data_IF_246060526981
#
_entry.id   IF_246060526981
#
_cell.length_a   1.000
_cell.length_b   1.000
_cell.length_c   1.000
_cell.angle_alpha   90.00
_cell.angle_beta   90.00
_cell.angle_gamma   90.00
#
_symmetry.space_group_name_H-M   'P 1'
#
loop_
_entity.id
_entity.type
_entity.pdbx_description
1 polymer ?
#
# COMPACT_ATOMS: atom_id res chain seq x y z
N UNK A 1 32.85 16.95 37.19
CA UNK A 1 33.55 16.52 35.84
C UNK A 1 32.59 16.28 35.49
N UNK A 2 32.21 16.29 34.12
CA UNK A 2 31.15 15.62 33.20
C UNK A 2 31.34 14.69 32.50
N UNK A 3 30.68 13.77 33.19
CA UNK A 3 30.82 12.05 32.40
C UNK A 3 30.78 11.80 30.90
N UNK A 4 32.00 11.65 30.33
CA UNK A 4 31.68 11.23 29.00
C UNK A 4 30.71 10.26 28.73
N UNK A 5 30.14 10.60 27.60
CA UNK A 5 28.81 9.60 27.39
C UNK A 5 29.73 8.18 26.90
N UNK A 6 29.52 7.07 26.88
CA UNK A 6 29.76 6.04 26.30
C UNK A 6 29.35 5.71 24.49
N UNK A 7 30.42 5.46 24.05
CA UNK A 7 29.81 5.98 22.47
C UNK A 7 29.01 4.99 21.93
N UNK A 8 29.23 3.49 22.76
CA UNK A 8 28.35 2.49 22.32
C UNK A 8 27.06 2.37 23.05
N UNK A 9 26.99 3.09 24.01
CA UNK A 9 25.41 3.54 24.66
C UNK A 9 24.60 4.49 23.52
N UNK A 10 25.39 5.73 23.43
CA UNK A 10 24.99 6.82 22.11
C UNK A 10 24.53 6.05 20.80
N UNK A 11 25.48 5.14 20.22
CA UNK A 11 25.13 4.25 19.06
C UNK A 11 23.83 3.58 19.03
N UNK A 12 23.65 2.65 20.36
CA UNK A 12 22.53 1.98 20.53
C UNK A 12 21.23 3.03 20.89
N UNK A 13 21.32 4.45 21.19
CA UNK A 13 20.11 5.16 21.51
C UNK A 13 19.90 5.25 19.84
N UNK A 14 20.62 5.55 18.55
CA UNK A 14 20.30 5.80 17.68
C UNK A 14 19.94 4.71 16.77
N UNK A 15 20.82 3.70 17.24
CA UNK A 15 20.37 2.37 16.14
C UNK A 15 18.86 1.57 16.26
N UNK A 16 18.57 1.90 17.82
CA UNK A 16 17.10 0.99 18.33
C UNK A 16 16.23 1.39 17.23
N UNK A 17 15.22 3.11 17.12
CA UNK A 17 13.99 3.31 16.59
C UNK A 17 14.19 3.24 14.95
N UNK A 18 15.77 2.96 14.66
CA UNK A 18 16.26 2.29 12.96
C UNK A 18 15.48 0.92 12.93
N UNK A 19 16.02 -0.01 13.70
CA UNK A 19 15.92 -1.38 13.63
C UNK A 19 14.11 -2.00 13.91
N UNK A 20 13.42 -0.62 14.59
CA UNK A 20 11.72 -0.89 14.50
C UNK A 20 11.00 -0.74 13.42
N UNK A 21 12.09 0.34 12.77
CA UNK A 21 10.86 0.35 10.72
C UNK A 21 11.31 -0.53 9.79
N UNK A 22 12.12 -1.40 10.09
CA UNK A 22 12.62 -2.51 9.11
C UNK A 22 11.38 -3.57 9.77
N UNK A 23 10.52 -3.91 10.28
CA UNK A 23 9.68 -4.89 11.17
C UNK A 23 8.72 -4.65 10.18
N UNK A 24 8.10 -3.54 9.15
CA UNK A 24 6.15 -4.03 8.95
C UNK A 24 6.55 -4.10 7.34
N UNK A 25 6.16 -5.41 6.99
CA UNK A 25 6.73 -5.66 5.54
C UNK A 25 7.06 -6.15 4.52
N UNK A 26 7.27 -7.69 5.35
CA UNK A 26 7.25 -8.78 4.73
C UNK A 26 6.57 -9.22 3.88
N UNK A 27 6.98 -9.50 2.98
CA UNK A 27 5.92 -10.82 1.44
C UNK A 27 6.20 -12.05 1.64
N UNK A 28 5.38 -12.85 1.88
CA UNK A 28 5.20 -14.63 1.79
C UNK A 28 4.01 -14.63 0.59
N UNK A 29 3.69 -15.85 0.20
CA UNK A 29 2.33 -16.46 -0.45
C UNK A 29 1.69 -16.57 0.32
N UNK A 30 0.91 -16.42 0.23
CA UNK A 30 -0.51 -16.23 1.25
C UNK A 30 -1.09 -17.21 1.28
N UNK A 31 -1.49 -17.59 2.36
CA UNK A 31 -2.25 -19.29 2.95
C UNK A 31 -3.70 -19.03 3.49
N UNK A 32 -4.69 -19.76 3.54
CA UNK A 32 -6.07 -19.77 4.01
C UNK A 32 -5.24 -19.92 5.50
N UNK A 33 -6.23 -19.23 6.46
CA UNK A 33 -6.13 -19.62 7.71
C UNK A 33 -6.15 -21.17 8.01
N UNK A 34 -5.17 -21.31 9.21
CA UNK A 34 -5.41 -22.82 9.64
C UNK A 34 -6.42 -23.89 9.96
N UNK A 35 -7.27 -24.22 8.92
CA UNK A 35 -8.30 -25.77 9.25
C UNK A 35 -9.03 -24.66 8.04
N UNK A 36 -9.03 -23.22 7.61
CA UNK A 36 -9.53 -22.73 6.50
C UNK A 36 -9.10 -23.69 5.48
N UNK A 37 -10.16 -23.93 4.38
CA UNK A 37 -9.96 -24.06 2.46
C UNK A 37 -10.14 -22.66 1.62
N UNK A 38 -9.73 -22.67 0.52
CA UNK A 38 -9.74 -21.53 -0.76
C UNK A 38 -11.06 -21.18 -0.73
N UNK A 39 -11.19 -20.25 -1.14
CA UNK A 39 -12.64 -19.81 -1.89
C UNK A 39 -13.35 -20.73 -2.46
N UNK A 40 -14.55 -20.81 -2.62
CA UNK A 40 -15.41 -21.75 -3.56
C UNK A 40 -14.95 -21.14 -4.97
N UNK A 41 -14.35 -22.29 -5.80
CA UNK A 41 -14.40 -21.64 -7.29
C UNK A 41 -15.38 -20.57 -7.87
N UNK A 42 -15.84 -19.65 -8.32
CA UNK A 42 -16.23 -18.54 -9.24
C UNK A 42 -17.59 -19.74 -10.01
N UNK A 43 -18.68 -19.56 -10.01
CA UNK A 43 -19.50 -20.28 -10.85
C UNK A 43 -19.17 -21.10 -12.36
N UNK A 44 -18.38 -20.37 -12.85
CA UNK A 44 -18.50 -20.54 -14.29
C UNK A 44 -16.70 -20.64 -14.83
N UNK A 45 -16.10 -20.53 -13.51
CA UNK A 45 -14.50 -20.79 -13.62
C UNK A 45 -13.86 -22.04 -14.12
N UNK A 46 -13.22 -22.44 -15.11
CA UNK A 46 -12.70 -23.57 -15.58
C UNK A 46 -12.33 -24.84 -14.18
N UNK A 47 -11.08 -23.86 -13.46
CA UNK A 47 -10.67 -24.24 -12.38
C UNK A 47 -10.53 -23.49 -11.27
N UNK A 48 -10.26 -24.07 -9.88
CA UNK A 48 -10.59 -23.22 -8.96
C UNK A 48 -8.95 -22.36 -8.59
N UNK A 49 -8.98 -20.68 -8.45
CA UNK A 49 -8.08 -20.00 -8.75
C UNK A 49 -6.81 -20.62 -7.54
N UNK A 50 -5.79 -19.94 -8.14
CA UNK A 50 -4.43 -19.68 -7.01
C UNK A 50 -4.31 -18.67 -6.10
N UNK A 51 -3.85 -18.24 -4.88
CA UNK A 51 -3.95 -17.43 -4.08
C UNK A 51 -3.45 -15.91 -5.11
N UNK A 52 -2.60 -16.29 -6.19
CA UNK A 52 -1.54 -15.27 -6.67
C UNK A 52 -2.71 -14.96 -7.89
N UNK A 53 -3.54 -15.76 -8.31
CA UNK A 53 -4.38 -15.63 -9.40
C UNK A 53 -5.82 -14.69 -8.95
N UNK A 54 -5.83 -14.80 -7.36
CA UNK A 54 -6.51 -14.37 -6.93
C UNK A 54 -6.34 -12.44 -6.32
N UNK A 55 -5.22 -12.48 -6.00
CA UNK A 55 -4.49 -11.18 -5.90
C UNK A 55 -4.35 -10.12 -6.94
N UNK A 56 -3.72 -10.96 -8.22
CA UNK A 56 -4.50 -10.01 -9.75
C UNK A 56 -5.47 -9.47 -10.00
N UNK A 57 -5.18 -7.94 -9.96
CA UNK A 57 -6.90 -7.32 -9.91
C UNK A 57 -6.55 -7.54 -11.97
N UNK A 58 -7.82 -7.74 -12.04
CA UNK A 58 -8.70 -7.41 -13.50
C UNK A 58 -8.82 -6.34 -14.03
N UNK A 59 -9.13 -5.95 -15.43
CA UNK A 59 -9.62 -4.90 -16.12
C UNK A 59 -10.90 -4.21 -15.50
N UNK A 60 -11.86 -4.84 -14.84
CA UNK A 60 -12.72 -4.46 -14.15
C UNK A 60 -12.79 -4.07 -12.75
N UNK A 61 -12.01 -4.27 -12.15
CA UNK A 61 -11.37 -4.33 -10.89
C UNK A 61 -10.44 -3.14 -10.67
N UNK A 62 -9.70 -2.99 -11.94
CA UNK A 62 -8.58 -2.20 -12.00
C UNK A 62 -8.66 -1.12 -13.79
N UNK A 63 -9.99 -0.21 -14.10
CA UNK A 63 -10.03 0.27 -15.09
C UNK A 63 -8.65 1.00 -15.54
N UNK A 64 -8.38 1.04 -16.50
CA UNK A 64 -7.17 1.86 -17.39
C UNK A 64 -7.53 3.13 -17.34
N UNK A 65 -7.83 4.45 -17.58
CA UNK A 65 -7.80 5.75 -17.44
C UNK A 65 -7.41 5.76 -19.49
N UNK A 66 -8.44 5.34 -20.32
CA UNK A 66 -8.14 5.38 -21.58
C UNK A 66 -8.28 6.78 -22.55
N UNK A 67 -9.33 7.75 -21.98
CA UNK A 67 -9.39 8.63 -22.24
C UNK A 67 -8.99 10.23 -21.46
N UNK A 68 -8.26 9.51 -20.89
CA UNK A 68 -7.50 10.99 -19.63
C UNK A 68 -6.22 10.79 -20.60
N UNK A 69 -6.15 12.61 -20.73
CA UNK A 69 -4.71 12.92 -20.89
C UNK A 69 -3.76 12.74 -19.65
N UNK A 70 -4.10 12.98 -18.90
CA UNK A 70 -3.63 13.47 -17.27
C UNK A 70 -3.01 11.87 -16.59
N UNK A 71 -1.95 11.04 -16.87
CA UNK A 71 -1.75 9.89 -16.16
C UNK A 71 -1.33 9.91 -14.58
N UNK A 72 -1.45 10.89 -14.04
CA UNK A 72 -0.74 11.28 -12.39
C UNK A 72 -2.11 12.74 -11.97
N UNK A 73 -2.07 12.95 -10.85
CA UNK A 73 -2.49 14.01 -10.51
C UNK A 73 -1.74 14.99 -10.75
N UNK A 74 -2.23 16.49 -10.92
CA UNK A 74 -1.64 18.15 -10.75
C UNK A 74 -2.29 18.30 -10.48
N UNK A 75 -1.76 20.28 -10.20
CA UNK A 75 -2.69 21.02 -9.00
C UNK A 75 -3.66 20.94 -10.56
N UNK A 76 -4.83 21.52 -10.06
CA UNK A 76 -5.88 22.62 -10.58
C UNK A 76 -5.54 23.94 -10.63
N UNK A 77 -5.11 24.11 -11.64
CA UNK A 77 -5.69 26.11 -12.13
C UNK A 77 -6.45 26.65 -11.36
N UNK A 78 -6.72 28.17 -10.54
CA UNK A 78 -7.12 28.95 -9.94
C UNK A 78 -9.09 28.54 -10.60
N UNK A 79 -9.66 28.88 -10.81
CA UNK A 79 -11.17 28.50 -11.10
C UNK A 79 -11.41 29.91 -11.22
N UNK A 80 -11.70 30.57 -12.66
CA UNK A 80 -11.67 31.59 -13.65
C UNK A 80 -13.07 32.01 -12.69
N UNK A 81 -14.36 30.96 -12.74
CA UNK A 81 -15.56 31.26 -12.49
C UNK A 81 -16.42 30.84 -11.18
N UNK A 82 -14.89 31.24 -9.53
CA UNK A 82 -15.45 30.80 -8.61
C UNK A 82 -15.70 32.28 -8.14
N UNK A 83 -16.89 32.54 -8.26
CA UNK A 83 -17.63 33.85 -7.62
C UNK A 83 -17.75 33.41 -6.14
N UNK A 84 -17.50 35.04 -5.85
CA UNK A 84 -18.63 35.09 -4.61
C UNK A 84 -19.95 34.76 -4.05
N UNK A 85 -20.70 34.49 -3.62
CA UNK A 85 -21.91 34.47 -3.38
C UNK A 85 -22.90 35.87 -3.46
N UNK A 86 -23.84 36.19 -4.09
CA UNK A 86 -24.20 37.38 -4.01
C UNK A 86 -24.74 37.83 -2.74
N UNK A 87 -24.71 39.05 -2.48
CA UNK A 87 -24.86 39.97 -1.55
C UNK A 87 -26.54 40.29 -1.26
#
# INVERSE_FOLDING_TARGET
MSRMPNPVLSAAFLLAPALVLTACGGREPLQPAQGESMPVAPAMARATPTTDELLEPTTQQRPERVDELLRRSEEREDDPFDLPPPG
#
